data_IF_842717182243
#
_entry.id   IF_842717182243
#
_cell.length_a   1.000
_cell.length_b   1.000
_cell.length_c   1.000
_cell.angle_alpha   90.00
_cell.angle_beta   90.00
_cell.angle_gamma   90.00
#
_symmetry.space_group_name_H-M   'P 1'
#
loop_
_entity.id
_entity.type
_entity.pdbx_description
1 polymer ?
#
# COMPACT_ATOMS: atom_id res chain seq x y z
N UNK A 1 11.83 -26.71 -27.21
CA UNK A 1 11.69 -25.56 -27.81
C UNK A 1 12.07 -24.57 -26.45
N UNK A 2 12.82 -23.96 -26.71
CA UNK A 2 13.74 -23.50 -25.39
C UNK A 2 13.20 -22.58 -24.35
N UNK A 3 13.04 -22.75 -22.89
CA UNK A 3 12.95 -22.31 -21.77
C UNK A 3 13.88 -20.86 -21.56
N UNK A 4 12.73 -19.66 -22.15
CA UNK A 4 13.30 -18.31 -21.80
C UNK A 4 14.13 -18.10 -20.27
N UNK A 5 15.51 -17.72 -20.12
CA UNK A 5 15.77 -17.45 -18.91
C UNK A 5 15.17 -16.20 -18.09
N UNK A 6 14.62 -16.14 -16.89
CA UNK A 6 14.45 -14.99 -15.98
C UNK A 6 15.82 -14.30 -15.80
N UNK A 7 16.18 -13.13 -16.82
CA UNK A 7 16.79 -12.20 -16.28
C UNK A 7 16.62 -11.71 -14.64
N UNK A 8 18.05 -12.30 -14.11
CA UNK A 8 18.20 -11.41 -12.71
C UNK A 8 18.59 -9.67 -12.72
N UNK A 9 17.89 -9.02 -12.03
CA UNK A 9 17.57 -7.24 -12.30
C UNK A 9 18.71 -6.87 -10.65
N UNK A 10 19.77 -7.84 -10.74
CA UNK A 10 20.90 -7.47 -10.13
C UNK A 10 22.31 -7.22 -11.17
N UNK A 11 22.74 -6.12 -10.87
CA UNK A 11 23.83 -6.06 -12.05
C UNK A 11 24.57 -7.14 -11.68
N UNK A 12 25.61 -7.49 -12.92
CA UNK A 12 26.34 -8.42 -12.82
C UNK A 12 27.92 -7.82 -12.00
N UNK A 13 28.68 -8.55 -10.78
CA UNK A 13 29.76 -8.23 -10.50
C UNK A 13 30.72 -8.36 -11.82
N UNK A 14 31.58 -6.55 -11.57
CA UNK A 14 32.26 -6.22 -12.32
C UNK A 14 33.58 -5.64 -11.49
N UNK A 15 34.47 -6.12 -11.83
CA UNK A 15 36.12 -5.62 -10.93
C UNK A 15 36.56 -4.53 -11.37
N UNK A 16 36.92 -3.38 -10.38
CA UNK A 16 37.95 -2.20 -10.37
C UNK A 16 37.68 -0.96 -10.73
N UNK A 17 38.12 0.14 -10.97
CA UNK A 17 39.05 0.81 -10.14
C UNK A 17 38.52 2.12 -9.67
N UNK A 18 39.26 2.80 -8.71
CA UNK A 18 39.74 3.72 -7.97
C UNK A 18 39.32 5.14 -8.51
N UNK A 19 39.35 6.79 -7.93
CA UNK A 19 39.71 6.96 -6.65
C UNK A 19 39.13 8.95 -6.14
N UNK A 20 39.42 9.36 -5.07
CA UNK A 20 38.05 10.29 -4.23
C UNK A 20 38.74 11.84 -4.20
N UNK A 21 38.28 12.47 -3.61
CA UNK A 21 38.90 13.82 -2.67
C UNK A 21 37.69 14.88 -1.87
N UNK A 22 37.96 14.94 -1.00
CA UNK A 22 37.74 16.72 0.04
C UNK A 22 36.79 16.44 1.38
N UNK A 23 38.06 16.52 2.23
CA UNK A 23 37.92 16.56 3.70
C UNK A 23 37.22 17.49 4.78
N UNK A 24 36.79 16.84 5.70
CA UNK A 24 35.97 17.50 7.18
C UNK A 24 34.64 16.57 7.28
N UNK A 25 33.77 16.75 6.35
CA UNK A 25 32.55 15.77 6.51
C UNK A 25 32.74 14.52 6.09
N UNK A 26 34.11 14.41 5.17
CA UNK A 26 34.73 13.33 4.89
C UNK A 26 35.96 12.37 6.03
N UNK A 27 35.79 13.01 7.05
CA UNK A 27 36.73 12.70 8.44
C UNK A 27 35.58 11.73 8.88
N UNK A 28 34.56 12.10 9.25
CA UNK A 28 33.54 11.60 9.98
C UNK A 28 32.76 10.44 8.82
N UNK A 29 32.35 10.66 7.85
CA UNK A 29 32.29 10.08 6.73
C UNK A 29 33.13 8.75 6.50
N UNK A 30 34.64 9.25 6.10
CA UNK A 30 35.24 7.92 6.48
C UNK A 30 35.63 6.71 7.39
N UNK A 31 35.51 7.22 8.76
CA UNK A 31 35.22 6.77 9.84
C UNK A 31 33.83 5.79 9.82
N UNK A 32 32.69 6.39 9.39
CA UNK A 32 31.62 5.80 9.65
C UNK A 32 31.80 4.34 8.40
N UNK A 33 32.57 4.79 7.19
CA UNK A 33 32.62 4.09 5.86
C UNK A 33 33.16 2.84 6.00
N UNK A 34 34.55 3.15 6.74
CA UNK A 34 35.54 1.89 7.30
C UNK A 34 34.50 1.36 8.37
N UNK A 35 33.42 1.99 9.28
CA UNK A 35 32.81 1.02 10.22
C UNK A 35 31.62 -0.14 9.85
N UNK A 36 30.86 0.31 8.90
CA UNK A 36 30.26 -0.77 8.01
C UNK A 36 30.81 -1.38 6.98
N UNK A 37 32.11 -1.66 6.10
CA UNK A 37 32.76 -2.12 5.84
C UNK A 37 33.11 -3.69 7.20
N UNK A 38 34.20 -2.90 8.23
CA UNK A 38 34.25 -3.74 9.41
C UNK A 38 33.29 -4.74 9.32
N UNK A 39 32.03 -3.99 10.04
CA UNK A 39 31.35 -5.50 10.28
C UNK A 39 30.77 -6.17 9.34
N UNK A 40 30.63 -5.75 7.66
CA UNK A 40 29.87 -6.61 6.78
C UNK A 40 30.82 -7.48 6.37
N UNK A 41 32.27 -7.39 6.51
CA UNK A 41 33.03 -8.33 6.00
C UNK A 41 32.87 -9.64 6.69
N UNK A 42 32.55 -9.44 8.09
CA UNK A 42 32.61 -10.80 9.08
C UNK A 42 31.20 -11.66 8.53
N UNK A 43 29.93 -10.94 8.51
CA UNK A 43 29.13 -11.86 7.34
C UNK A 43 29.57 -12.72 6.28
N UNK A 44 28.94 -14.01 6.75
CA UNK A 44 29.61 -15.30 5.47
C UNK A 44 28.66 -15.19 4.21
N UNK A 45 28.89 -15.82 2.89
CA UNK A 45 28.34 -15.21 1.69
C UNK A 45 26.92 -16.57 2.05
N UNK A 46 27.09 -17.45 2.40
CA UNK A 46 25.69 -18.75 2.75
C UNK A 46 24.75 -17.81 3.16
N UNK A 47 24.72 -16.98 4.61
CA UNK A 47 23.37 -16.39 5.18
C UNK A 47 23.39 -15.56 4.08
N UNK A 48 24.19 -14.22 3.34
CA UNK A 48 23.56 -13.36 2.36
C UNK A 48 22.75 -13.89 1.63
N UNK A 49 23.32 -15.35 1.15
CA UNK A 49 22.76 -15.77 -0.77
C UNK A 49 21.13 -16.10 -0.19
N UNK A 50 20.96 -16.70 1.26
CA UNK A 50 20.06 -17.02 1.97
C UNK A 50 18.97 -16.04 2.13
N UNK A 51 19.05 -15.08 2.72
CA UNK A 51 18.77 -14.37 3.25
C UNK A 51 18.14 -13.52 1.37
N UNK A 52 18.72 -13.62 1.00
CA UNK A 52 18.48 -13.14 -0.85
C UNK A 52 17.47 -13.77 -1.47
N UNK A 53 17.62 -15.15 -1.29
CA UNK A 53 16.70 -15.76 -1.94
C UNK A 53 15.40 -16.30 -0.87
N UNK A 54 15.67 -16.10 0.07
CA UNK A 54 13.86 -15.98 1.14
C UNK A 54 13.57 -14.51 0.91
N UNK A 55 14.07 -13.65 0.87
CA UNK A 55 13.36 -12.00 0.36
C UNK A 55 12.73 -12.32 -1.34
N UNK A 56 13.28 -12.51 -2.31
CA UNK A 56 12.55 -12.68 -3.63
C UNK A 56 11.73 -13.68 -3.48
N UNK A 57 11.80 -14.71 -2.24
CA UNK A 57 10.43 -15.76 -2.75
C UNK A 57 9.09 -15.09 -1.38
N UNK A 58 10.03 -14.10 -0.79
CA UNK A 58 8.62 -13.78 0.16
C UNK A 58 8.01 -12.47 -0.73
N UNK A 59 8.94 -11.55 -1.28
CA UNK A 59 8.02 -10.40 -2.57
C UNK A 59 7.17 -10.90 -3.10
N UNK A 60 7.51 -12.29 -3.65
CA UNK A 60 6.39 -12.76 -5.02
C UNK A 60 5.21 -13.07 -4.08
N UNK A 61 5.35 -13.94 -2.52
CA UNK A 61 4.16 -13.90 -2.23
C UNK A 61 3.41 -12.96 -1.67
N UNK A 62 4.11 -11.97 -1.56
CA UNK A 62 3.62 -11.03 -0.80
C UNK A 62 2.89 -9.93 -1.72
N UNK A 63 3.12 -10.28 -3.02
CA UNK A 63 2.91 -9.59 -4.23
C UNK A 63 1.62 -9.67 -4.57
N UNK A 64 1.21 -11.73 -4.76
CA UNK A 64 0.49 -12.05 -5.46
C UNK A 64 -0.54 -12.14 -3.94
N UNK A 65 -0.41 -12.08 -2.76
CA UNK A 65 -1.48 -11.97 -1.59
C UNK A 65 -2.18 -10.58 -2.04
N UNK A 66 -1.38 -9.43 -2.09
CA UNK A 66 -1.17 -8.03 -2.21
C UNK A 66 -2.22 -8.01 -3.25
N UNK A 67 -2.36 -8.53 -4.62
CA UNK A 67 -3.20 -8.72 -5.64
C UNK A 67 -4.11 -9.39 -5.55
N UNK A 68 -4.65 -10.44 -4.63
CA UNK A 68 -5.59 -11.10 -4.43
C UNK A 68 -6.91 -10.49 -4.08
N UNK A 69 -8.24 -11.32 -4.77
CA UNK A 69 -9.25 -10.43 -4.48
C UNK A 69 -8.86 -8.96 -4.00
N UNK A 70 -9.71 -8.62 -2.26
CA UNK A 70 -9.64 -7.07 -1.94
C UNK A 70 -8.89 -7.40 -0.80
N UNK A 71 -7.66 -8.21 -0.08
CA UNK A 71 -6.43 -8.60 0.11
C UNK A 71 -6.08 -6.97 0.97
N UNK A 72 -5.42 -6.75 0.34
CA UNK A 72 -4.85 -5.20 0.26
C UNK A 72 -5.80 -4.40 0.89
N UNK A 73 -6.56 -3.81 0.84
CA UNK A 73 -7.81 -2.94 0.96
C UNK A 73 -8.67 -3.08 2.49
N UNK A 74 -8.78 -4.75 2.79
CA UNK A 74 -9.10 -5.56 3.55
C UNK A 74 -7.62 -5.52 4.45
N UNK A 75 -6.43 -5.60 4.43
CA UNK A 75 -5.37 -5.15 5.58
C UNK A 75 -5.51 -3.62 6.05
N UNK A 76 -5.73 -2.98 4.92
CA UNK A 76 -5.54 -0.89 5.22
C UNK A 76 -6.85 -0.88 6.42
N UNK A 77 -7.77 -1.63 6.08
CA UNK A 77 -8.76 -1.39 7.04
C UNK A 77 -8.83 -1.56 8.19
N UNK A 78 -8.53 -3.22 8.51
CA UNK A 78 -7.87 -3.26 9.52
C UNK A 78 -6.79 -2.47 10.50
N UNK A 79 -5.80 -2.40 9.69
CA UNK A 79 -4.89 -1.69 10.16
C UNK A 79 -4.99 0.24 10.16
N UNK A 80 -5.94 0.66 9.90
CA UNK A 80 -6.39 2.25 10.33
C UNK A 80 -7.40 2.01 10.77
N UNK A 81 -8.03 1.17 11.25
CA UNK A 81 -9.07 0.90 11.85
C UNK A 81 -9.59 -0.07 12.70
N UNK A 82 -9.44 -1.34 13.15
CA UNK A 82 -9.01 -2.41 14.09
C UNK A 82 -8.65 -2.26 14.79
N UNK A 83 -7.35 -2.30 14.47
CA UNK A 83 -6.06 -2.58 14.95
C UNK A 83 -5.53 -1.36 15.79
N UNK A 84 -5.13 -1.19 17.64
CA UNK A 84 -4.57 0.14 17.54
C UNK A 84 -3.11 0.64 17.60
N UNK A 85 -3.05 2.12 17.62
CA UNK A 85 -1.45 1.95 17.49
C UNK A 85 -0.20 1.87 18.06
N UNK A 86 -1.08 1.08 19.65
CA UNK A 86 0.23 0.54 20.39
C UNK A 86 0.12 -0.80 19.97
N UNK A 87 -1.22 -1.46 19.80
CA UNK A 87 -0.27 -2.84 19.13
C UNK A 87 0.13 -3.05 18.00
N UNK A 88 -0.04 -2.00 16.95
CA UNK A 88 0.88 -2.17 15.67
C UNK A 88 2.18 -1.46 16.16
N UNK A 89 2.86 -0.94 17.20
CA UNK A 89 4.23 -0.33 17.57
C UNK A 89 4.11 -1.99 17.81
N UNK A 90 3.93 -2.24 19.23
CA UNK A 90 4.13 -3.55 19.42
C UNK A 90 4.55 -4.80 18.27
N UNK A 91 4.12 -4.96 17.64
CA UNK A 91 3.52 -6.19 16.78
C UNK A 91 4.97 -6.00 15.51
N UNK A 92 5.39 -4.50 15.20
CA UNK A 92 6.61 -4.00 14.43
C UNK A 92 7.82 -3.92 15.47
N UNK A 93 7.97 -3.59 16.49
CA UNK A 93 8.79 -3.81 17.34
C UNK A 93 9.16 -4.84 17.71
N UNK A 94 8.47 -6.43 17.71
CA UNK A 94 8.62 -7.65 18.10
C UNK A 94 9.09 -7.84 16.62
N UNK A 95 8.59 -8.09 15.52
CA UNK A 95 9.23 -8.19 14.20
C UNK A 95 10.62 -7.93 14.06
N UNK A 96 10.99 -6.31 14.43
CA UNK A 96 12.21 -5.89 14.24
C UNK A 96 13.31 -6.98 15.30
N UNK A 97 12.33 -6.71 16.35
CA UNK A 97 13.52 -8.18 17.64
C UNK A 97 14.08 -9.48 16.76
N UNK A 98 13.39 -10.10 16.39
CA UNK A 98 13.06 -11.30 15.70
C UNK A 98 14.05 -10.93 14.16
N UNK A 99 14.40 -9.99 13.58
CA UNK A 99 15.14 -9.60 12.62
C UNK A 99 16.63 -9.48 13.23
N UNK A 100 16.78 -8.19 13.89
CA UNK A 100 17.96 -7.84 14.58
C UNK A 100 18.26 -9.09 15.49
N UNK A 101 17.82 -10.02 15.91
CA UNK A 101 18.49 -11.22 16.43
C UNK A 101 19.38 -12.18 15.56
N UNK A 102 18.45 -12.49 14.24
CA UNK A 102 18.79 -13.29 13.34
C UNK A 102 19.87 -12.47 12.81
N UNK A 103 20.24 -11.52 12.33
CA UNK A 103 21.39 -10.89 12.04
C UNK A 103 22.60 -11.06 12.80
N UNK A 104 22.60 -10.97 14.43
CA UNK A 104 23.38 -11.06 15.55
C UNK A 104 23.43 -12.46 15.46
N UNK A 105 22.76 -13.54 15.25
CA UNK A 105 23.03 -14.89 14.68
C UNK A 105 24.08 -15.26 14.10
N UNK A 106 24.31 -14.53 12.80
CA UNK A 106 24.61 -14.67 11.91
C UNK A 106 25.92 -14.01 11.48
N UNK A 107 26.27 -13.10 12.63
CA UNK A 107 27.53 -12.27 12.97
C UNK A 107 27.89 -12.75 14.36
N UNK A 108 27.81 -14.03 15.02
CA UNK A 108 27.57 -14.66 16.54
C UNK A 108 29.56 -14.82 16.35
N UNK A 109 29.94 -15.32 15.55
CA UNK A 109 31.08 -15.48 15.36
C UNK A 109 32.31 -14.07 16.03
N UNK A 110 31.84 -13.19 14.84
CA UNK A 110 32.57 -11.98 15.36
C UNK A 110 32.39 -12.03 17.22
N UNK A 111 30.91 -11.21 16.95
CA UNK A 111 30.90 -10.66 18.74
C UNK A 111 31.96 -11.40 19.79
N UNK A 112 31.29 -13.15 19.43
CA UNK A 112 32.54 -13.73 20.31
C UNK A 112 34.15 -14.03 20.39
N UNK A 113 34.11 -13.41 19.33
CA UNK A 113 35.84 -13.43 19.21
C UNK A 113 36.35 -11.62 19.68
N UNK A 114 34.96 -10.98 19.72
CA UNK A 114 35.38 -9.59 20.43
C UNK A 114 35.58 -8.51 18.90
N UNK A 115 35.56 -8.81 17.97
CA UNK A 115 35.77 -8.23 16.63
C UNK A 115 34.47 -7.33 16.20
N UNK A 116 33.91 -7.70 16.72
CA UNK A 116 32.39 -6.25 16.99
C UNK A 116 31.72 -6.27 18.11
N UNK A 117 30.77 -5.40 18.37
CA UNK A 117 29.71 -5.68 19.81
C UNK A 117 28.43 -5.70 19.00
N UNK A 118 27.80 -6.24 19.74
CA UNK A 118 26.20 -6.14 19.94
C UNK A 118 25.74 -4.91 19.16
N UNK A 119 26.06 -3.43 20.07
CA UNK A 119 25.83 -2.20 19.39
C UNK A 119 26.39 -2.02 18.19
N UNK A 120 27.03 -2.64 17.33
CA UNK A 120 27.14 -2.84 16.08
C UNK A 120 26.45 -2.90 15.33
N UNK A 121 25.73 -4.46 15.52
CA UNK A 121 24.91 -4.82 15.09
C UNK A 121 23.45 -3.87 14.97
N UNK A 122 23.26 -2.95 15.87
CA UNK A 122 21.95 -2.66 16.30
C UNK A 122 22.20 -0.84 14.95
N UNK A 123 23.33 -0.72 15.04
CA UNK A 123 23.67 0.65 14.03
C UNK A 123 23.46 0.32 13.06
N UNK A 124 24.08 -1.03 12.38
CA UNK A 124 23.86 -1.27 11.04
C UNK A 124 22.58 -1.22 10.81
N UNK A 125 21.61 -1.79 11.78
CA UNK A 125 20.23 -1.91 11.17
C UNK A 125 19.68 -0.58 10.82
N UNK A 126 19.96 -0.02 11.94
CA UNK A 126 19.57 1.80 12.08
C UNK A 126 19.98 2.07 10.52
N UNK A 127 21.10 1.72 9.67
CA UNK A 127 21.25 2.05 8.42
C UNK A 127 20.77 1.44 7.63
N UNK A 128 20.14 -0.08 7.45
CA UNK A 128 20.10 -0.26 6.51
C UNK A 128 18.43 -0.19 6.93
N UNK A 129 18.03 -0.14 7.34
CA UNK A 129 16.62 -0.02 7.73
C UNK A 129 16.17 1.58 8.40
N UNK A 130 16.55 2.85 7.89
CA UNK A 130 16.11 3.67 8.05
C UNK A 130 14.61 4.80 8.19
N UNK A 131 13.87 3.87 7.96
CA UNK A 131 12.84 4.36 8.29
C UNK A 131 12.35 4.07 9.45
N UNK A 132 12.74 3.08 10.24
CA UNK A 132 12.92 2.56 11.94
C UNK A 132 13.87 3.60 12.65
N UNK A 133 13.65 3.36 14.08
CA UNK A 133 12.36 4.23 14.51
C UNK A 133 11.21 5.35 14.11
N UNK A 134 12.41 6.19 13.55
CA UNK A 134 11.89 7.57 13.23
C UNK A 134 10.41 7.59 12.69
N UNK A 135 10.48 7.18 11.20
CA UNK A 135 8.86 7.13 10.24
C UNK A 135 8.08 6.36 10.50
N UNK A 136 8.56 5.09 11.38
CA UNK A 136 7.38 3.99 11.31
C UNK A 136 6.83 4.01 12.46
N UNK A 137 7.72 4.86 13.53
CA UNK A 137 7.15 4.35 15.22
C UNK A 137 6.20 6.43 15.23
N UNK A 138 6.22 7.02 14.22
CA UNK A 138 5.94 8.40 14.24
C UNK A 138 3.93 8.24 14.60
N UNK A 139 3.36 9.24 14.54
CA UNK A 139 1.95 9.67 14.79
C UNK A 139 1.64 9.16 12.53
N UNK A 140 2.26 9.29 11.86
CA UNK A 140 2.21 8.77 10.53
C UNK A 140 2.50 7.42 10.13
N UNK A 141 3.20 6.48 10.71
CA UNK A 141 3.61 5.64 10.84
C UNK A 141 2.81 4.44 10.16
N UNK A 142 1.54 4.43 10.75
CA UNK A 142 0.48 3.83 9.24
C UNK A 142 0.36 3.97 8.28
N UNK A 143 0.14 5.84 7.81
CA UNK A 143 0.52 5.43 6.43
C UNK A 143 1.90 5.40 6.00
N UNK A 144 2.84 5.48 6.56
CA UNK A 144 4.13 5.05 5.96
C UNK A 144 4.29 3.69 6.08
N UNK A 145 4.54 2.40 6.97
CA UNK A 145 3.64 1.55 6.22
C UNK A 145 3.16 0.78 5.20
N UNK A 146 2.13 1.39 5.11
CA UNK A 146 1.16 0.97 4.34
C UNK A 146 1.51 1.86 2.48
N UNK A 147 2.11 2.66 2.54
CA UNK A 147 2.89 3.15 1.55
C UNK A 147 3.83 2.45 0.95
N UNK A 148 5.12 1.79 2.11
CA UNK A 148 5.90 0.85 1.60
C UNK A 148 5.31 -0.75 1.19
N UNK A 149 4.24 -0.84 1.68
CA UNK A 149 3.70 -2.20 1.53
C UNK A 149 2.95 -2.14 0.17
N UNK A 150 2.66 -0.97 -0.39
CA UNK A 150 2.05 -0.36 -1.58
C UNK A 150 2.97 -0.79 -3.13
N UNK A 151 3.79 0.38 -2.38
CA UNK A 151 5.41 -0.13 -2.83
C UNK A 151 6.04 -1.64 -3.62
N UNK A 152 5.73 -2.17 -2.58
CA UNK A 152 6.38 -3.84 -2.36
C UNK A 152 5.25 -4.58 -3.45
N UNK A 153 3.85 -4.37 -3.47
CA UNK A 153 3.14 -5.38 -4.06
C UNK A 153 2.81 -4.42 -5.63
N UNK A 154 3.12 -3.50 -5.92
CA UNK A 154 3.54 -2.44 -7.41
C UNK A 154 4.30 -3.33 -8.20
N UNK A 155 4.90 -4.65 -8.00
CA UNK A 155 5.74 -5.01 -8.36
C UNK A 155 7.06 -4.18 -8.57
N UNK A 156 8.53 -4.31 -9.15
CA UNK A 156 9.73 -3.90 -9.69
C UNK A 156 9.96 -2.62 -10.20
N UNK A 157 8.99 -1.73 -10.10
CA UNK A 157 8.88 -0.54 -10.16
C UNK A 157 10.03 0.65 -9.75
N UNK A 158 10.36 1.84 -10.08
CA UNK A 158 11.11 2.20 -9.84
C UNK A 158 11.44 3.33 -8.27
N UNK A 159 9.61 3.15 -7.77
CA UNK A 159 9.60 3.24 -6.65
C UNK A 159 10.19 1.93 -5.58
N UNK A 160 9.70 0.72 -6.30
CA UNK A 160 10.11 -0.80 -5.84
C UNK A 160 12.09 -0.32 -5.11
N UNK A 161 12.83 -0.26 -6.37
CA UNK A 161 14.07 -0.13 -6.58
C UNK A 161 14.83 1.28 -5.95
N UNK A 162 13.92 2.34 -5.48
CA UNK A 162 14.27 3.29 -4.41
C UNK A 162 14.26 2.93 -3.29
N UNK A 163 13.50 2.29 -2.87
CA UNK A 163 13.10 1.80 -1.66
C UNK A 163 14.27 0.91 -1.33
N UNK A 164 14.65 -0.39 -2.05
CA UNK A 164 15.73 -1.48 -1.70
C UNK A 164 17.02 -0.40 -1.40
N UNK A 165 17.13 0.51 -2.36
CA UNK A 165 18.66 1.31 -2.84
C UNK A 165 18.89 2.06 -1.49
N UNK A 166 17.61 2.65 -0.61
CA UNK A 166 17.71 3.44 0.28
C UNK A 166 18.12 2.87 1.64
N UNK A 167 19.79 3.30 1.76
CA UNK A 167 20.71 3.09 2.73
C UNK A 167 21.30 3.97 2.99
N UNK A 168 21.55 4.34 4.38
CA UNK A 168 22.53 5.55 5.06
C UNK A 168 24.01 4.81 5.33
N UNK A 169 24.38 3.91 4.63
CA UNK A 169 25.48 3.39 4.38
C UNK A 169 26.30 3.84 3.21
N UNK A 170 27.64 4.43 3.18
CA UNK A 170 28.46 4.63 1.92
C UNK A 170 29.61 3.63 1.94
N UNK A 171 29.96 3.00 1.14
CA UNK A 171 31.38 2.34 0.83
C UNK A 171 31.53 2.32 -0.45
N UNK A 172 33.03 2.07 -0.81
CA UNK A 172 33.50 1.86 -1.79
C UNK A 172 33.94 0.23 -2.61
N UNK A 173 33.30 -0.26 -1.74
CA UNK A 173 33.63 -2.05 -2.15
C UNK A 173 31.98 -2.67 -2.95
N UNK A 174 31.84 -3.25 -3.65
CA UNK A 174 30.96 -3.66 -4.46
C UNK A 174 30.12 -4.29 -4.01
N UNK A 175 31.38 -5.52 -3.37
CA UNK A 175 30.42 -6.95 -2.79
C UNK A 175 29.77 -6.13 -1.10
N UNK A 176 30.26 -5.68 -0.39
CA UNK A 176 30.13 -4.68 0.85
C UNK A 176 28.71 -4.20 0.47
N UNK A 177 28.76 -3.32 -0.43
CA UNK A 177 27.58 -2.55 -1.32
C UNK A 177 26.37 -3.64 -1.51
N UNK A 178 26.43 -4.35 -1.94
CA UNK A 178 25.63 -5.85 -2.46
C UNK A 178 25.04 -6.53 -1.54
N UNK A 179 25.79 -6.87 -0.20
CA UNK A 179 25.98 -7.53 1.34
C UNK A 179 24.74 -6.46 2.03
N UNK A 180 24.95 -5.58 2.01
CA UNK A 180 23.92 -4.49 2.18
C UNK A 180 22.44 -4.42 1.90
N UNK A 181 22.99 -4.05 0.42
CA UNK A 181 21.24 -3.94 -0.50
C UNK A 181 20.47 -5.58 0.15
N UNK A 182 20.90 -6.53 -0.44
CA UNK A 182 20.99 -7.88 -0.02
C UNK A 182 19.73 -8.20 1.79
N UNK A 183 20.69 -7.49 2.72
CA UNK A 183 19.89 -7.17 3.65
C UNK A 183 19.02 -6.25 4.36
N UNK A 184 19.02 -5.12 3.50
CA UNK A 184 17.73 -4.35 3.04
C UNK A 184 16.57 -5.48 2.76
N UNK A 185 16.87 -5.39 1.65
CA UNK A 185 15.68 -6.25 0.87
C UNK A 185 15.00 -7.51 1.98
N UNK A 186 16.31 -8.52 2.80
CA UNK A 186 15.72 -8.75 3.30
C UNK A 186 14.97 -8.43 5.18
N UNK A 187 15.55 -7.13 5.22
CA UNK A 187 14.76 -6.42 6.15
C UNK A 187 13.46 -5.70 6.27
N UNK A 188 13.23 -5.39 4.92
CA UNK A 188 12.13 -4.70 4.57
C UNK A 188 10.87 -5.94 4.40
N UNK A 189 11.29 -6.63 3.02
CA UNK A 189 10.20 -7.47 2.48
C UNK A 189 9.85 -8.40 3.76
N UNK A 190 10.81 -8.92 4.71
CA UNK A 190 10.05 -10.10 5.68
C UNK A 190 9.11 -9.32 6.75
N UNK A 191 9.74 -7.99 7.19
CA UNK A 191 8.86 -7.45 8.72
C UNK A 191 7.77 -7.19 8.01
N UNK A 192 7.39 -6.52 6.45
CA UNK A 192 5.63 -6.63 5.49
C UNK A 192 5.49 -7.96 5.32
N UNK A 193 6.37 -9.31 5.01
CA UNK A 193 4.98 -10.48 5.19
C UNK A 193 5.00 -10.56 6.57
N UNK A 194 5.44 -10.57 7.28
CA UNK A 194 5.34 -11.17 8.81
C UNK A 194 4.18 -10.21 9.65
N UNK A 195 4.18 -9.40 8.94
CA UNK A 195 3.41 -8.28 9.97
C UNK A 195 2.03 -8.62 8.94
N UNK A 196 1.94 -8.70 7.40
CA UNK A 196 0.75 -9.18 6.63
C UNK A 196 0.12 -10.70 6.91
N UNK A 197 1.02 -11.48 7.11
CA UNK A 197 0.69 -13.07 7.84
C UNK A 197 0.09 -13.08 9.07
N UNK A 198 0.78 -12.29 9.87
CA UNK A 198 -0.25 -11.48 10.98
C UNK A 198 -1.60 -11.31 11.02
N UNK A 199 -2.19 -10.67 9.98
CA UNK A 199 -3.23 -10.23 9.65
C UNK A 199 -4.10 -11.29 8.71
N UNK A 200 -2.99 -12.21 8.10
CA UNK A 200 -4.14 -13.15 7.70
C UNK A 200 -4.60 -14.38 9.00
N UNK A 201 -3.44 -15.22 9.86
CA UNK A 201 -3.83 -15.60 11.12
C UNK A 201 -5.13 -14.91 11.82
N UNK A 202 -4.90 -13.32 12.16
CA UNK A 202 -5.70 -13.03 12.85
C UNK A 202 -7.09 -13.41 11.71
N UNK A 203 -7.25 -13.38 10.81
CA UNK A 203 -8.82 -13.31 9.86
C UNK A 203 -8.99 -14.80 9.64
N UNK A 204 -7.85 -15.69 9.73
CA UNK A 204 -8.42 -17.22 9.85
C UNK A 204 -8.92 -17.57 10.73
N UNK A 205 -8.95 -16.97 11.99
CA UNK A 205 -9.26 -17.41 13.17
C UNK A 205 -10.71 -16.83 13.24
N UNK A 206 -11.11 -15.90 12.82
CA UNK A 206 -12.28 -15.08 12.81
C UNK A 206 -13.16 -15.83 11.90
N UNK A 207 -12.84 -16.13 10.99
CA UNK A 207 -13.70 -16.52 9.55
C UNK A 207 -13.84 -18.24 9.46
N UNK A 208 -13.62 -18.59 10.95
CA UNK A 208 -14.41 -19.94 11.10
C UNK A 208 -15.60 -19.90 10.94
N UNK A 209 -16.77 -18.80 11.18
CA UNK A 209 -18.25 -18.66 10.75
C UNK A 209 -18.91 -18.10 9.60
N UNK A 210 -18.38 -17.24 9.10
CA UNK A 210 -18.92 -17.13 7.23
C UNK A 210 -18.34 -16.84 6.27
N UNK A 211 -18.62 -18.15 5.53
CA UNK A 211 -18.49 -18.17 3.87
C UNK A 211 -19.53 -17.83 3.19
N UNK A 212 -19.85 -17.06 2.63
CA UNK A 212 -20.50 -17.06 1.61
C UNK A 212 -20.84 -15.65 1.11
N UNK A 213 -19.94 -15.72 -0.46
CA UNK A 213 -20.69 -15.32 -1.82
C UNK A 213 -19.93 -13.89 -2.20
N UNK A 214 -18.65 -14.09 -2.39
CA UNK A 214 -18.89 -12.75 -4.03
C UNK A 214 -17.33 -13.22 -4.43
N UNK A 215 -17.74 -13.46 -6.30
CA UNK A 215 -16.75 -14.35 -6.90
C UNK A 215 -17.09 -13.62 -8.19
N UNK A 216 -16.58 -12.47 -8.38
CA UNK A 216 -16.50 -11.63 -9.48
C UNK A 216 -14.88 -11.88 -10.74
N UNK A 217 -15.43 -11.97 -12.00
CA UNK A 217 -14.03 -12.26 -12.80
C UNK A 217 -12.85 -11.31 -12.20
N UNK A 218 -12.07 -12.28 -12.42
CA UNK A 218 -10.92 -11.67 -12.20
C UNK A 218 -10.29 -10.84 -13.71
N UNK A 219 -9.67 -9.50 -14.03
CA UNK A 219 -9.20 -9.34 -15.46
C UNK A 219 -7.55 -9.16 -15.76
N UNK A 220 -7.27 -10.33 -16.31
CA UNK A 220 -5.76 -10.74 -16.18
C UNK A 220 -4.56 -9.05 -16.58
N UNK A 221 -3.61 -9.15 -15.92
CA UNK A 221 -2.99 -7.65 -15.24
C UNK A 221 -2.27 -7.28 -16.76
N UNK A 222 -2.68 -5.78 -16.29
CA UNK A 222 -2.09 -4.51 -16.95
C UNK A 222 -1.71 -2.96 -15.95
N UNK A 223 -0.61 -3.17 -16.33
CA UNK A 223 -0.21 -1.22 -15.84
C UNK A 223 -0.60 -1.19 -14.44
N UNK A 224 0.48 -0.64 -13.90
CA UNK A 224 0.32 0.12 -12.18
C UNK A 224 -0.72 0.58 -11.64
N UNK A 225 -1.18 1.85 -12.72
CA UNK A 225 -2.15 2.45 -13.06
C UNK A 225 -3.32 1.78 -12.05
N UNK A 226 -3.10 0.64 -13.23
CA UNK A 226 -4.82 -0.04 -12.83
C UNK A 226 -5.20 -0.82 -11.39
N UNK A 227 -4.00 -0.77 -10.84
CA UNK A 227 -3.66 -1.49 -9.76
C UNK A 227 -4.30 -0.96 -8.66
N UNK A 228 -3.96 0.59 -8.62
CA UNK A 228 -4.00 1.46 -7.52
C UNK A 228 -5.31 2.41 -7.61
N UNK A 229 -5.82 2.47 -9.20
CA UNK A 229 -6.85 2.65 -9.51
C UNK A 229 -8.42 1.25 -8.86
N UNK A 230 -8.21 0.09 -9.13
CA UNK A 230 -9.02 -1.35 -8.67
C UNK A 230 -9.07 -0.99 -7.35
N UNK A 231 -7.43 -0.71 -6.01
CA UNK A 231 -7.78 -0.46 -4.88
C UNK A 231 -8.63 0.26 -4.34
N UNK A 232 -8.36 1.59 -5.08
CA UNK A 232 -9.23 3.01 -4.44
C UNK A 232 -10.88 2.67 -4.58
N UNK A 233 -11.44 1.88 -5.76
CA UNK A 233 -12.97 0.94 -6.03
C UNK A 233 -13.42 0.38 -5.32
N UNK A 234 -12.37 -0.40 -4.55
CA UNK A 234 -12.25 -1.19 -3.77
C UNK A 234 -13.30 -0.93 -2.63
N UNK A 235 -12.03 0.07 -1.95
CA UNK A 235 -12.41 0.87 -0.90
C UNK A 235 -13.68 1.60 -0.99
N UNK A 236 -13.99 2.01 -2.01
CA UNK A 236 -15.30 3.05 -2.54
C UNK A 236 -16.35 2.00 -2.15
N UNK A 237 -16.56 0.41 -3.10
CA UNK A 237 -17.32 -0.14 -2.99
C UNK A 237 -17.59 -0.85 -1.35
N UNK A 238 -16.48 -0.87 -0.21
CA UNK A 238 -17.01 -1.09 0.90
C UNK A 238 -17.31 -0.33 1.93
N UNK A 239 -17.00 0.61 1.32
CA UNK A 239 -17.28 2.13 2.23
C UNK A 239 -16.10 2.60 3.17
N UNK A 240 -15.16 2.07 2.99
CA UNK A 240 -14.12 2.66 3.77
C UNK A 240 -13.30 3.71 3.67
N UNK A 241 -13.84 4.40 4.49
CA UNK A 241 -13.72 5.92 4.67
C UNK A 241 -12.09 6.26 4.83
N UNK A 242 -11.80 5.49 5.96
CA UNK A 242 -10.10 5.72 6.35
C UNK A 242 -9.09 5.52 5.22
N UNK A 243 -9.55 4.10 4.54
CA UNK A 243 -8.49 3.20 3.59
C UNK A 243 -8.50 4.57 2.37
N UNK A 244 -9.89 5.12 1.78
CA UNK A 244 -10.20 5.94 0.73
C UNK A 244 -9.40 7.23 1.08
N UNK A 245 -9.39 7.83 2.38
CA UNK A 245 -8.51 9.09 2.64
C UNK A 245 -7.23 8.74 2.41
N UNK A 246 -6.45 7.66 2.93
CA UNK A 246 -5.24 7.24 2.82
C UNK A 246 -4.82 7.40 1.64
N UNK A 247 -5.31 6.81 0.72
CA UNK A 247 -4.96 6.59 -0.59
C UNK A 247 -4.61 7.71 -1.68
N UNK A 248 -6.09 8.65 -1.13
CA UNK A 248 -6.31 10.24 -1.74
C UNK A 248 -5.33 11.32 -1.64
N UNK A 249 -4.85 10.86 -0.01
CA UNK A 249 -3.86 11.89 0.48
C UNK A 249 -2.19 11.44 0.56
N UNK A 250 -2.25 10.17 0.04
CA UNK A 250 -0.60 9.75 -0.53
C UNK A 250 -0.29 9.38 -1.69
N UNK A 251 -1.10 10.30 -2.86
CA UNK A 251 -0.90 10.20 -4.27
C UNK A 251 -1.10 8.26 -4.73
N UNK A 252 -1.54 7.46 -4.20
CA UNK A 252 -2.21 6.35 -4.59
C UNK A 252 -3.53 6.81 -5.30
N UNK A 253 -3.44 7.80 -5.61
CA UNK A 253 -5.06 7.80 -6.50
C UNK A 253 -5.12 9.21 -6.14
N UNK A 254 -6.73 9.32 -7.45
CA UNK A 254 -7.27 10.68 -7.73
C UNK A 254 -8.79 10.76 -7.22
N UNK A 255 -9.45 11.90 -6.78
CA UNK A 255 -10.65 11.31 -6.96
C UNK A 255 -11.49 11.89 -7.85
N UNK A 256 -10.90 12.33 -9.19
CA UNK A 256 -11.13 12.54 -10.36
C UNK A 256 -10.86 10.86 -11.21
N UNK A 257 -10.32 10.13 -10.73
CA UNK A 257 -10.52 8.55 -11.19
C UNK A 257 -11.33 7.81 -11.84
N UNK A 258 -11.55 7.37 -12.87
CA UNK A 258 -12.41 6.67 -13.09
C UNK A 258 -11.80 4.69 -13.51
N UNK A 259 -13.26 3.80 -13.08
CA UNK A 259 -13.26 2.65 -13.10
C UNK A 259 -12.92 2.64 -14.93
N UNK A 260 -12.73 0.91 -14.78
CA UNK A 260 -12.58 0.37 -16.64
C UNK A 260 -13.91 0.71 -17.29
N UNK A 261 -14.81 0.91 -16.29
CA UNK A 261 -16.03 1.10 -17.57
C UNK A 261 -16.38 2.77 -17.10
N UNK A 262 -15.31 3.58 -16.92
CA UNK A 262 -15.58 5.22 -17.23
C UNK A 262 -16.39 5.66 -15.68
N UNK A 263 -16.27 5.00 -14.69
CA UNK A 263 -17.38 5.17 -14.07
C UNK A 263 -16.37 6.27 -13.23
N UNK A 264 -16.52 7.36 -12.35
CA UNK A 264 -16.61 7.88 -11.21
C UNK A 264 -16.60 7.50 -9.62
N UNK A 265 -15.78 7.68 -9.05
CA UNK A 265 -15.98 7.27 -7.69
C UNK A 265 -17.29 7.84 -6.85
N UNK A 266 -17.59 8.84 -7.26
CA UNK A 266 -19.08 9.23 -6.53
C UNK A 266 -20.11 8.37 -6.96
N UNK A 267 -19.86 7.78 -8.69
CA UNK A 267 -20.85 6.91 -9.14
C UNK A 267 -20.70 5.69 -8.47
N UNK A 268 -19.27 5.15 -8.17
CA UNK A 268 -19.51 4.07 -7.49
C UNK A 268 -19.93 4.07 -6.22
N UNK A 269 -19.72 5.04 -5.23
CA UNK A 269 -20.15 5.10 -4.15
C UNK A 269 -21.56 5.23 -3.75
N UNK A 270 -22.05 5.82 -4.72
CA UNK A 270 -23.96 5.79 -5.05
C UNK A 270 -24.61 4.61 -5.29
N UNK A 271 -23.85 3.59 -6.38
CA UNK A 271 -24.16 2.20 -6.54
C UNK A 271 -24.10 1.49 -5.42
N UNK A 272 -23.41 1.69 -4.85
CA UNK A 272 -22.95 0.89 -3.76
C UNK A 272 -23.69 1.07 -2.33
N UNK A 273 -24.46 2.37 -2.20
CA UNK A 273 -25.10 2.72 -1.24
C UNK A 273 -23.91 3.34 -0.20
N UNK A 274 -23.18 3.78 -0.43
CA UNK A 274 -22.13 3.69 0.19
C UNK A 274 -21.76 5.66 0.51
N UNK A 275 -22.91 6.36 1.23
CA UNK A 275 -23.08 7.42 1.86
C UNK A 275 -22.16 8.42 2.59
N UNK A 276 -21.67 7.26 3.60
CA UNK A 276 -20.45 8.16 4.09
C UNK A 276 -18.92 8.63 3.43
N UNK A 277 -19.12 7.53 2.30
CA UNK A 277 -18.17 7.65 1.38
C UNK A 277 -18.33 8.63 0.43
N UNK A 278 -19.85 8.95 -0.14
CA UNK A 278 -20.27 9.99 -1.03
C UNK A 278 -20.12 11.54 0.10
N UNK A 279 -20.35 11.13 0.89
CA UNK A 279 -20.57 12.66 2.18
C UNK A 279 -18.74 12.99 2.43
N UNK A 280 -17.70 12.04 2.22
CA UNK A 280 -16.30 12.44 2.25
C UNK A 280 -16.27 13.30 1.05
N UNK A 281 -16.28 12.57 0.22
CA UNK A 281 -16.07 13.06 -1.41
C UNK A 281 -16.96 14.53 -1.39
N UNK A 282 -17.55 14.45 -1.35
CA UNK A 282 -18.59 15.82 -1.55
C UNK A 282 -17.77 16.90 -0.80
N UNK A 283 -17.40 16.49 0.94
CA UNK A 283 -16.98 17.32 1.78
C UNK A 283 -15.17 17.94 0.96
N UNK A 284 -14.67 17.00 0.83
CA UNK A 284 -12.92 17.07 0.81
C UNK A 284 -12.89 17.75 -0.66
N UNK A 285 -13.73 16.64 -1.77
CA UNK A 285 -12.97 17.22 -2.88
C UNK A 285 -14.00 17.54 -4.06
N UNK A 286 -14.81 18.33 -3.20
CA UNK A 286 -16.15 18.35 -4.62
C UNK A 286 -15.61 19.46 -5.81
N UNK A 287 -14.54 19.77 -5.73
CA UNK A 287 -14.32 20.88 -7.11
C UNK A 287 -13.59 19.96 -8.06
N UNK A 288 -13.16 18.37 -7.89
CA UNK A 288 -12.64 17.70 -8.58
C UNK A 288 -13.48 16.46 -8.89
N UNK A 289 -14.59 16.29 -9.03
CA UNK A 289 -15.80 15.46 -8.94
C UNK A 289 -16.92 15.57 -9.68
N UNK A 290 -17.22 14.91 -10.51
CA UNK A 290 -17.94 14.83 -11.64
C UNK A 290 -19.39 13.78 -11.74
N UNK A 291 -20.36 14.90 -10.69
CA UNK A 291 -21.82 14.25 -10.44
C UNK A 291 -23.04 13.94 -11.55
N UNK A 292 -22.39 14.70 -12.25
CA UNK A 292 -23.71 14.77 -13.77
C UNK A 292 -23.28 13.43 -14.79
N UNK A 293 -21.81 13.21 -15.07
CA UNK A 293 -21.38 12.29 -15.54
C UNK A 293 -22.57 10.33 -16.04
N UNK A 294 -23.19 10.61 -16.65
CA UNK A 294 -23.73 9.17 -16.56
C UNK A 294 -23.04 8.15 -16.72
N UNK A 295 -23.68 6.69 -16.45
CA UNK A 295 -23.07 5.46 -16.66
C UNK A 295 -23.41 5.13 -18.03
N UNK A 296 -22.86 3.88 -18.33
CA UNK A 296 -23.01 2.95 -19.32
C UNK A 296 -24.23 3.19 -20.21
N UNK A 297 -25.24 3.06 -18.37
CA UNK A 297 -26.73 2.88 -19.03
C UNK A 297 -27.32 3.94 -19.17
N UNK A 298 -27.04 5.11 -19.22
CA UNK A 298 -27.26 6.40 -19.25
C UNK A 298 -27.43 7.28 -18.54
N UNK A 299 -27.25 6.77 -17.22
CA UNK A 299 -28.20 7.19 -16.00
C UNK A 299 -27.13 7.72 -14.90
N UNK A 300 -27.18 8.81 -14.89
CA UNK A 300 -26.51 9.92 -13.92
C UNK A 300 -26.35 8.90 -12.70
N UNK A 301 -25.53 9.92 -11.60
CA UNK A 301 -25.75 9.23 -10.38
C UNK A 301 -26.90 9.72 -9.39
N UNK A 302 -27.50 10.76 -9.62
CA UNK A 302 -29.14 10.89 -9.00
C UNK A 302 -29.80 10.12 -9.90
N UNK A 303 -30.30 9.48 -10.95
CA UNK A 303 -30.87 8.59 -11.42
C UNK A 303 -30.68 7.02 -10.85
N UNK A 304 -29.68 6.56 -10.70
CA UNK A 304 -29.04 5.59 -9.91
C UNK A 304 -29.59 5.80 -8.61
N UNK A 305 -29.49 6.73 -7.86
CA UNK A 305 -29.68 7.36 -6.40
C UNK A 305 -31.54 7.08 -5.91
N UNK A 306 -31.81 7.58 -7.23
CA UNK A 306 -33.50 7.26 -7.37
C UNK A 306 -33.59 6.19 -7.56
N UNK A 307 -33.19 5.61 -8.18
CA UNK A 307 -33.95 4.34 -9.05
C UNK A 307 -33.39 2.89 -7.85
N UNK A 308 -32.15 2.89 -7.25
CA UNK A 308 -32.44 2.17 -6.29
C UNK A 308 -32.58 2.43 -5.01
N UNK A 309 -33.38 3.40 -4.70
CA UNK A 309 -34.16 4.10 -3.42
C UNK A 309 -32.54 4.25 -1.63
N UNK A 310 -31.45 4.63 -2.66
CA UNK A 310 -30.67 4.92 -1.70
C UNK A 310 -30.71 6.45 -1.11
N UNK A 311 -31.55 6.61 -0.14
CA UNK A 311 -32.08 7.60 0.12
C UNK A 311 -31.14 8.63 0.41
N UNK A 312 -30.14 7.83 1.69
CA UNK A 312 -29.29 9.10 2.03
C UNK A 312 -27.68 9.72 0.78
N UNK A 313 -27.60 8.82 -0.37
CA UNK A 313 -26.74 8.92 -0.97
C UNK A 313 -27.65 10.82 -1.86
N UNK A 314 -29.14 9.58 -2.11
CA UNK A 314 -29.92 10.53 -2.84
C UNK A 314 -29.94 12.19 -2.45
N UNK A 315 -30.22 12.41 -1.10
CA UNK A 315 -30.03 13.56 -0.36
C UNK A 315 -28.74 14.21 -0.20
N UNK A 316 -27.67 13.53 -0.41
CA UNK A 316 -26.30 14.12 -0.07
C UNK A 316 -26.38 14.82 -1.50
N UNK A 317 -26.46 14.17 -2.83
CA UNK A 317 -26.22 14.64 -3.99
C UNK A 317 -27.26 16.12 -4.59
N UNK A 318 -28.22 15.89 -3.29
CA UNK A 318 -29.09 17.24 -3.76
C UNK A 318 -28.76 18.82 -2.88
N UNK A 319 -28.26 17.93 -2.21
CA UNK A 319 -27.64 18.92 -0.39
C UNK A 319 -26.27 19.82 -1.40
N UNK A 320 -25.47 18.61 -2.54
CA UNK A 320 -24.26 19.36 -2.90
C UNK A 320 -24.73 20.70 -4.57
N UNK A 321 -26.04 20.57 -4.36
CA UNK A 321 -26.66 21.90 -5.47
C UNK A 321 -26.10 21.94 -6.87
N UNK A 322 -24.99 20.89 -7.46
CA UNK A 322 -24.26 20.89 -8.22
C UNK A 322 -24.73 20.23 -9.62
N UNK A 323 -25.64 19.36 -8.92
CA UNK A 323 -26.34 18.04 -9.86
C UNK A 323 -27.15 18.94 -10.62
N UNK A 324 -27.63 18.26 -11.78
CA UNK A 324 -28.63 18.72 -12.63
C UNK A 324 -29.74 17.18 -11.83
N UNK A 325 -30.98 17.96 -11.46
CA UNK A 325 -32.34 17.11 -11.32
C UNK A 325 -32.76 16.97 -12.07
N UNK A 326 -32.74 17.36 -13.65
CA UNK A 326 -33.78 17.41 -14.28
C UNK A 326 -32.96 16.99 -15.76
N UNK A 327 -32.14 15.94 -15.94
CA UNK A 327 -31.16 15.64 -17.16
C UNK A 327 -31.76 14.29 -16.77
N UNK A 328 -31.88 13.72 -18.46
CA UNK A 328 -32.86 12.78 -19.07
C UNK A 328 -32.30 12.04 -19.85
N UNK A 329 -32.23 10.86 -19.33
CA UNK A 329 -31.83 9.50 -19.39
C UNK A 329 -32.12 9.38 -20.89
N UNK A 330 -31.89 9.47 -22.07
CA UNK A 330 -31.94 8.99 -23.41
C UNK A 330 -31.96 7.81 -23.66
N UNK A 331 -31.18 6.65 -23.11
CA UNK A 331 -31.41 4.81 -23.32
C UNK A 331 -32.46 4.69 -22.13
N UNK A 332 -33.29 5.73 -21.88
CA UNK A 332 -34.68 5.20 -20.83
C UNK A 332 -35.73 5.92 -21.24
N UNK A 333 -35.74 6.31 -22.44
CA UNK A 333 -37.21 6.83 -23.36
C UNK A 333 -37.25 8.58 -22.30
N UNK A 334 -36.07 8.96 -22.23
CA UNK A 334 -35.62 10.30 -21.15
C UNK A 334 -36.17 10.16 -19.89
N UNK A 335 -36.69 9.68 -19.35
CA UNK A 335 -36.56 9.17 -17.88
C UNK A 335 -35.88 10.32 -17.10
N UNK A 336 -36.90 11.06 -16.02
CA UNK A 336 -35.25 11.59 -15.47
C UNK A 336 -35.50 11.21 -13.96
N UNK A 337 -34.50 11.79 -13.31
CA UNK A 337 -34.43 10.93 -11.82
C UNK A 337 -35.86 10.93 -11.07
N UNK A 338 -36.57 12.35 -11.42
CA UNK A 338 -37.84 12.19 -10.78
C UNK A 338 -38.64 10.90 -11.12
N UNK A 339 -38.81 10.57 -12.63
CA UNK A 339 -39.74 9.43 -13.30
C UNK A 339 -39.14 8.43 -12.06
N UNK A 340 -38.26 8.06 -11.87
CA UNK A 340 -37.40 6.93 -11.32
C UNK A 340 -38.04 7.04 -9.65
N UNK A 341 -37.44 8.25 -9.03
CA UNK A 341 -38.50 8.12 -7.88
C UNK A 341 -39.46 8.02 -7.53
N UNK A 342 -40.59 8.18 -8.52
CA UNK A 342 -42.25 8.32 -8.26
C UNK A 342 -42.48 6.65 -8.51
N UNK A 343 -41.48 6.07 -9.46
CA UNK A 343 -41.91 4.26 -9.90
C UNK A 343 -41.52 3.89 -8.36
N UNK A 344 -40.15 4.15 -8.21
CA UNK A 344 -40.12 3.44 -6.43
C UNK A 344 -40.32 3.79 -5.70
N UNK A 345 -41.40 4.65 -5.79
CA UNK A 345 -42.12 5.30 -4.19
C UNK A 345 -41.35 6.27 -3.21
N UNK A 346 -40.35 6.73 -3.55
CA UNK A 346 -39.39 7.20 -2.66
C UNK A 346 -39.94 8.40 -1.85
N UNK A 347 -39.77 8.22 -0.89
CA UNK A 347 -40.23 9.31 0.32
C UNK A 347 -39.23 9.91 0.79
N UNK A 348 -38.74 11.17 0.69
CA UNK A 348 -37.92 11.91 1.34
C UNK A 348 -38.44 12.45 2.44
N UNK A 349 -38.51 12.29 4.34
CA UNK A 349 -39.08 13.24 4.69
C UNK A 349 -38.41 14.23 4.88
N UNK A 350 -38.99 15.22 4.51
CA UNK A 350 -38.39 16.96 4.98
C UNK A 350 -38.69 16.75 6.80
N UNK A 351 -37.93 16.51 7.18
CA UNK A 351 -38.43 17.14 8.70
C UNK A 351 -38.45 18.88 8.28
N UNK A 352 -39.58 19.77 7.48
CA UNK A 352 -39.58 21.06 7.70
C UNK A 352 -39.68 21.36 9.55
N UNK A 353 -38.66 21.47 9.63
CA UNK A 353 -38.72 22.67 11.00
C UNK A 353 -38.26 23.38 10.39
N UNK A 354 -39.37 24.35 10.98
CA UNK A 354 -39.80 25.78 10.34
C UNK A 354 -39.87 26.64 8.61
#
# INVERSE_FOLDING_TARGET
MEFGKQKSCLPPVRSSSQRPSSGDSQSLANERQGFYDDVLKYLDEESVSSWLHQANQSVTELTHWCQQGENFVGFCHFWLTEFSLDEQLALVKLEIGVLLDEIGFALRNAISSGKIREADVKTLFSSLLPEYPGKLCSPRGQYVFLNILNTLSSGKTEGYKKLLTNVKLHTRQSDIAQRALSIRAYIVINLWKNVTQFYVNVKSVTQTEEKAKDTRPQTPGKENTHLDNDRIFQAVRRGNVRVLHYMLSNSCGSPSTKDGRGQSLALAAVLNNQARILKYLLTKHSENLSLDEPCDSGNTPLHVAANLNHTECLQLLLQAGSVNVNEKNLQCEGATPLHLAVMQGIKLQHSLST
#
